data_IF_005770330414
#
_entry.id   IF_005770330414
#
_cell.length_a   1.000
_cell.length_b   1.000
_cell.length_c   1.000
_cell.angle_alpha   90.00
_cell.angle_beta   90.00
_cell.angle_gamma   90.00
#
_symmetry.space_group_name_H-M   'P 1'
#
loop_
_entity.id
_entity.type
_entity.pdbx_description
1 polymer ?
#
# COMPACT_ATOMS: atom_id res chain seq x y z
N UNK A 1 6.24 -2.81 21.35
CA UNK A 1 5.59 -4.36 21.02
C UNK A 1 4.20 -4.11 20.94
N UNK A 2 3.27 -4.43 20.75
CA UNK A 2 1.67 -4.17 21.43
C UNK A 2 0.65 -5.69 20.37
N UNK A 3 -0.12 -5.75 20.59
CA UNK A 3 -0.37 -7.26 20.41
C UNK A 3 -2.33 -6.66 20.10
N UNK A 4 -2.57 -6.20 18.96
CA UNK A 4 -3.65 -5.77 19.30
C UNK A 4 -5.17 -6.52 18.34
N UNK A 5 -5.96 -6.66 18.85
CA UNK A 5 -7.34 -7.62 18.47
C UNK A 5 -8.44 -6.61 18.28
N UNK A 6 -9.10 -6.66 17.39
CA UNK A 6 -10.15 -5.89 17.26
C UNK A 6 -11.33 -6.38 16.26
N UNK A 7 -12.27 -6.03 15.91
CA UNK A 7 -13.51 -6.38 15.84
C UNK A 7 -14.02 -5.08 15.04
N UNK A 8 -13.28 -3.98 14.93
CA UNK A 8 -14.30 -2.79 14.04
C UNK A 8 -12.11 -1.87 13.92
N UNK A 9 -12.03 -0.93 15.15
CA UNK A 9 -10.86 0.00 14.68
C UNK A 9 -10.32 -1.26 15.74
N UNK A 10 -8.64 -1.31 14.84
CA UNK A 10 -7.47 -1.71 15.96
C UNK A 10 -6.94 -0.81 16.58
N UNK A 11 -6.52 0.74 15.53
CA UNK A 11 -5.92 1.50 16.41
C UNK A 11 -6.20 2.78 15.87
N UNK A 12 -6.84 3.43 16.51
CA UNK A 12 -7.56 5.09 15.90
C UNK A 12 -6.40 6.14 16.35
N UNK A 13 -6.20 6.92 15.39
CA UNK A 13 -5.56 8.76 15.68
C UNK A 13 -5.81 9.48 15.20
N UNK A 14 -6.72 10.00 16.12
CA UNK A 14 -8.37 11.28 15.39
C UNK A 14 -7.73 12.76 15.66
N UNK A 15 -6.97 13.38 15.13
CA UNK A 15 -6.42 14.72 15.41
C UNK A 15 -5.51 14.61 16.02
N UNK A 16 -4.94 13.95 16.42
CA UNK A 16 -3.29 14.18 16.97
C UNK A 16 -2.26 14.28 16.25
N UNK A 17 -1.97 15.38 16.43
CA UNK A 17 -0.86 16.55 16.11
C UNK A 17 0.83 16.19 16.78
N UNK A 18 1.39 15.06 16.28
CA UNK A 18 2.68 14.94 17.07
C UNK A 18 3.59 16.15 16.03
N UNK A 19 4.59 16.52 16.26
CA UNK A 19 5.55 16.92 15.88
C UNK A 19 6.41 15.53 15.30
N UNK A 20 6.42 14.46 15.46
CA UNK A 20 6.83 13.46 15.89
C UNK A 20 6.11 12.06 16.26
N UNK A 21 5.10 11.48 15.65
CA UNK A 21 4.25 10.62 16.01
C UNK A 21 4.73 9.00 15.72
N UNK A 22 5.29 8.02 16.48
CA UNK A 22 5.65 6.91 15.74
C UNK A 22 4.55 5.40 16.07
N UNK A 23 3.87 4.82 15.36
CA UNK A 23 3.98 3.88 15.23
C UNK A 23 4.48 2.13 15.13
N UNK A 24 5.01 2.03 16.05
CA UNK A 24 6.05 0.69 15.55
C UNK A 24 6.41 -0.74 16.12
N UNK A 25 6.48 -1.78 15.51
CA UNK A 25 6.63 -3.03 15.93
C UNK A 25 5.67 -4.07 16.55
N UNK A 26 4.25 -3.21 15.69
CA UNK A 26 3.06 -3.76 16.37
C UNK A 26 2.31 -4.87 15.53
N UNK A 27 2.05 -6.01 16.31
CA UNK A 27 0.65 -6.84 15.67
C UNK A 27 -0.66 -6.55 15.64
N UNK A 28 -1.13 -5.66 14.78
CA UNK A 28 -2.62 -5.63 14.48
C UNK A 28 -3.57 -6.31 13.80
N UNK A 29 -4.67 -7.01 14.14
CA UNK A 29 -5.55 -7.96 13.73
C UNK A 29 -7.10 -7.34 14.03
N UNK A 30 -7.42 -7.11 12.82
CA UNK A 30 -8.81 -6.90 12.94
C UNK A 30 -9.99 -7.74 12.06
N UNK A 31 -11.18 -8.51 12.62
CA UNK A 31 -12.06 -9.08 12.11
C UNK A 31 -13.17 -8.75 12.27
N UNK A 32 -13.84 -8.28 11.10
CA UNK A 32 -15.18 -7.63 11.23
C UNK A 32 -15.51 -6.90 10.14
N UNK A 33 -17.26 -7.38 9.84
CA UNK A 33 -18.21 -6.97 8.67
C UNK A 33 -18.23 -5.52 8.73
N UNK A 34 -17.35 -4.58 8.96
CA UNK A 34 -17.87 -2.86 8.87
C UNK A 34 -17.02 -2.42 7.76
N UNK A 35 -17.95 -1.30 6.53
CA UNK A 35 -17.92 -0.92 5.81
C UNK A 35 -16.46 0.55 6.41
N UNK A 36 -16.47 0.14 7.98
CA UNK A 36 -15.09 1.26 8.53
C UNK A 36 -14.05 0.68 9.21
N UNK A 37 -14.10 -0.83 9.31
CA UNK A 37 -13.48 -1.36 9.80
C UNK A 37 -11.60 -1.20 9.35
N UNK A 38 -10.91 -0.75 10.48
CA UNK A 38 -9.70 -0.51 9.59
C UNK A 38 -8.21 -1.40 10.97
N UNK A 39 -7.54 -1.46 10.78
CA UNK A 39 -6.25 -1.94 11.92
C UNK A 39 -5.89 -0.57 12.02
N UNK A 40 -5.70 -0.01 11.20
CA UNK A 40 -4.81 1.35 11.74
C UNK A 40 -5.52 2.62 10.88
N UNK A 41 -6.28 3.47 11.65
CA UNK A 41 -7.05 5.09 11.31
C UNK A 41 -5.86 5.64 11.56
N UNK A 42 -5.16 7.13 10.76
CA UNK A 42 -4.83 8.02 10.83
C UNK A 42 -5.77 8.85 10.77
N UNK A 43 -6.40 10.11 11.51
CA UNK A 43 -7.35 10.73 10.77
C UNK A 43 -6.81 12.36 11.50
N UNK A 44 -5.98 13.01 10.65
CA UNK A 44 -5.05 14.55 10.91
C UNK A 44 -6.16 15.38 9.92
N UNK A 45 -7.22 15.51 9.69
CA UNK A 45 -8.12 16.71 9.55
C UNK A 45 -8.30 17.71 10.35
N UNK A 46 -7.70 18.76 10.18
CA UNK A 46 -7.35 19.63 9.27
C UNK A 46 -5.87 20.16 9.29
N UNK A 47 -5.36 19.47 10.74
CA UNK A 47 -3.74 20.05 10.47
C UNK A 47 -3.18 18.73 10.41
N UNK A 48 -1.53 19.62 9.56
CA UNK A 48 -0.56 18.45 9.30
C UNK A 48 0.03 17.57 10.24
N UNK A 49 0.04 16.36 10.33
CA UNK A 49 0.73 15.41 11.54
C UNK A 49 1.74 15.00 10.70
N UNK A 50 2.98 14.47 11.52
CA UNK A 50 4.43 13.72 10.80
C UNK A 50 3.94 12.38 11.70
N UNK A 51 3.71 11.28 11.13
CA UNK A 51 3.70 10.16 11.70
C UNK A 51 3.93 8.93 10.83
N UNK A 52 5.05 8.30 11.67
CA UNK A 52 5.70 7.23 11.23
C UNK A 52 5.18 5.74 11.51
N UNK A 53 4.65 4.81 10.87
CA UNK A 53 4.26 3.51 10.83
C UNK A 53 5.25 2.55 10.49
N UNK A 54 5.89 1.89 11.04
CA UNK A 54 7.07 1.46 10.55
C UNK A 54 7.20 0.05 11.72
N UNK A 55 7.08 -1.05 10.56
CA UNK A 55 7.63 -2.60 11.42
C UNK A 55 6.32 -3.16 12.06
N UNK A 56 4.91 -2.67 11.58
CA UNK A 56 4.11 -3.52 11.99
C UNK A 56 3.86 -4.61 11.11
N UNK A 57 3.04 -5.92 11.79
CA UNK A 57 2.22 -6.98 10.46
C UNK A 57 0.87 -6.83 11.57
N UNK A 58 0.24 -6.67 9.76
CA UNK A 58 -0.84 -6.09 9.98
C UNK A 58 -1.86 -7.43 9.49
N UNK A 59 -2.70 -7.54 10.08
CA UNK A 59 -3.83 -8.60 9.16
C UNK A 59 -5.41 -8.28 8.92
N UNK A 60 -6.03 -7.98 8.26
CA UNK A 60 -7.11 -8.07 8.20
C UNK A 60 -7.83 -8.60 7.58
N UNK A 61 -8.76 -9.30 8.49
CA UNK A 61 -9.86 -10.40 8.07
C UNK A 61 -11.41 -9.88 8.03
N UNK A 62 -12.00 -10.26 7.06
CA UNK A 62 -13.27 -9.73 6.73
C UNK A 62 -13.52 -7.93 7.02
N UNK A 63 -12.55 -6.96 7.17
CA UNK A 63 -12.23 -5.49 7.45
C UNK A 63 -11.87 -5.03 6.30
N UNK A 64 -12.01 -3.31 6.11
CA UNK A 64 -11.71 -2.96 4.91
C UNK A 64 -10.19 -2.00 4.92
N UNK A 65 -9.72 -2.10 5.89
CA UNK A 65 -8.80 -1.37 5.92
C UNK A 65 -7.00 -1.96 6.36
N UNK A 66 -6.25 -2.31 6.26
CA UNK A 66 -5.10 -2.15 6.67
C UNK A 66 -4.31 -0.82 7.61
N UNK A 67 -4.29 -0.27 6.52
CA UNK A 67 -3.81 1.14 6.56
C UNK A 67 -4.77 2.16 6.44
N UNK A 68 -5.53 3.10 7.22
CA UNK A 68 -6.26 3.99 6.24
C UNK A 68 -5.62 5.40 7.28
N UNK A 69 -5.50 6.35 5.96
CA UNK A 69 -4.76 7.67 6.01
C UNK A 69 -5.69 8.67 5.20
N UNK A 70 -6.22 9.70 6.24
CA UNK A 70 -7.30 10.54 5.95
C UNK A 70 -6.49 11.94 6.26
N UNK A 71 -6.14 12.66 5.04
CA UNK A 71 -5.74 14.18 4.90
C UNK A 71 -4.47 14.16 5.63
N UNK A 72 -3.74 13.49 5.63
CA UNK A 72 -2.14 13.33 6.54
C UNK A 72 -1.24 14.32 5.63
N UNK A 73 -0.26 14.26 6.42
CA UNK A 73 0.63 15.27 5.52
C UNK A 73 2.24 14.74 6.01
N UNK A 74 3.13 14.19 5.03
CA UNK A 74 4.55 13.79 5.04
C UNK A 74 4.52 12.37 6.28
N UNK A 75 3.28 11.92 6.39
CA UNK A 75 3.06 10.68 6.90
C UNK A 75 3.81 9.50 6.16
N UNK A 76 4.96 9.06 7.09
CA UNK A 76 5.31 7.58 6.87
C UNK A 76 5.13 6.10 7.16
N UNK A 77 5.04 5.12 6.03
CA UNK A 77 4.61 3.84 6.23
C UNK A 77 5.64 2.75 5.59
N UNK A 78 6.33 2.34 6.38
CA UNK A 78 7.98 1.51 6.34
C UNK A 78 7.54 0.13 6.72
N UNK A 79 8.54 -0.96 6.09
CA UNK A 79 8.66 -1.79 6.50
C UNK A 79 7.40 -2.61 7.32
N UNK A 80 6.35 -2.22 7.07
CA UNK A 80 5.13 -2.93 7.31
C UNK A 80 4.65 -4.62 6.48
N UNK A 81 4.77 -5.36 7.22
CA UNK A 81 3.65 -6.43 6.55
C UNK A 81 2.09 -6.40 6.69
N UNK A 82 1.53 -6.28 5.83
CA UNK A 82 -0.02 -6.21 5.80
C UNK A 82 -0.43 -7.37 4.82
N UNK A 83 -1.67 -7.76 5.73
CA UNK A 83 -1.97 -9.62 4.91
C UNK A 83 -3.62 -9.13 5.30
N UNK A 84 -4.35 -9.38 4.27
CA UNK A 84 -5.64 -8.50 3.54
C UNK A 84 -6.65 -9.83 3.16
N UNK A 85 -7.15 -10.28 3.86
CA UNK A 85 -8.40 -11.21 3.07
C UNK A 85 -9.48 -10.53 3.32
N UNK A 86 -9.88 -10.84 2.27
CA UNK A 86 -11.29 -9.48 1.64
C UNK A 86 -12.55 -10.89 1.88
N UNK A 87 -13.22 -11.06 2.78
CA UNK A 87 -14.25 -12.20 2.75
C UNK A 87 -15.14 -12.07 2.32
N UNK A 88 -15.71 -10.37 2.10
CA UNK A 88 -17.18 -9.62 1.92
C UNK A 88 -16.96 -8.81 0.39
N UNK A 89 -18.44 -9.29 0.27
CA UNK A 89 -18.73 -8.30 -1.12
C UNK A 89 -17.84 -6.78 -1.25
N UNK A 90 -17.26 -6.58 -0.42
CA UNK A 90 -16.67 -5.34 -0.26
C UNK A 90 -15.15 -4.92 -0.50
N UNK A 91 -14.90 -3.46 -1.06
CA UNK A 91 -13.77 -3.35 -0.96
C UNK A 91 -12.66 -2.97 -0.18
N UNK A 92 -11.51 -3.51 -0.35
CA UNK A 92 -10.38 -4.06 0.65
C UNK A 92 -8.88 -3.47 0.46
N UNK A 93 -8.28 -2.77 0.96
CA UNK A 93 -7.30 -1.95 0.87
C UNK A 93 -6.37 -2.20 2.19
N UNK A 94 -4.86 -2.76 1.33
CA UNK A 94 -3.71 -2.82 2.40
C UNK A 94 -3.31 -1.51 2.76
N UNK A 95 -2.86 -0.09 2.17
CA UNK A 95 -2.75 1.02 2.32
C UNK A 95 -3.63 2.37 1.65
N UNK A 96 -4.75 2.89 2.29
CA UNK A 96 -5.53 3.53 1.56
C UNK A 96 -4.91 4.75 1.80
N UNK A 97 -4.97 5.77 1.10
CA UNK A 97 -4.30 7.45 1.34
C UNK A 97 -5.90 8.27 0.50
N UNK A 98 -6.28 8.90 1.32
CA UNK A 98 -6.78 9.84 0.79
C UNK A 98 -7.00 11.25 1.27
N UNK A 99 -6.93 12.29 0.56
CA UNK A 99 -6.51 13.56 0.51
C UNK A 99 -4.85 14.26 1.07
N UNK A 100 -4.18 13.13 1.11
CA UNK A 100 -2.90 12.65 1.60
C UNK A 100 -1.83 13.69 0.63
N UNK A 101 -0.74 14.43 1.33
CA UNK A 101 0.26 15.19 1.28
C UNK A 101 1.88 14.97 1.47
N UNK A 102 2.55 14.48 0.05
CA UNK A 102 3.78 14.19 0.50
C UNK A 102 4.05 12.68 1.27
N UNK A 103 2.98 11.71 1.15
CA UNK A 103 3.32 10.46 1.71
C UNK A 103 4.42 9.80 1.49
N UNK A 104 5.09 8.71 2.22
CA UNK A 104 6.15 8.07 1.58
C UNK A 104 5.57 6.62 2.32
N UNK A 105 5.65 5.87 0.94
CA UNK A 105 5.36 4.46 1.32
C UNK A 105 6.35 3.49 0.78
N UNK A 106 7.23 3.08 1.71
CA UNK A 106 8.38 2.55 1.43
C UNK A 106 8.61 1.01 1.97
N UNK A 107 9.51 0.13 1.31
CA UNK A 107 9.76 -1.32 1.56
C UNK A 107 8.31 -2.19 2.33
N UNK A 108 7.63 -1.75 2.25
CA UNK A 108 6.20 -2.36 2.76
C UNK A 108 6.07 -3.67 1.70
N UNK A 109 5.65 -4.99 2.64
CA UNK A 109 5.30 -6.20 2.07
C UNK A 109 3.69 -6.38 1.89
N UNK A 110 2.56 -6.19 0.91
CA UNK A 110 1.16 -6.36 0.83
C UNK A 110 0.73 -7.39 0.25
N UNK A 111 0.39 -8.61 0.75
CA UNK A 111 -0.50 -9.25 0.14
C UNK A 111 -1.78 -9.36 0.62
N UNK A 112 -2.46 -9.54 -0.89
CA UNK A 112 -4.10 -10.05 -0.87
C UNK A 112 -4.09 -11.72 -0.46
N UNK A 113 -5.42 -11.97 -0.63
CA UNK A 113 -6.08 -12.89 -0.54
C UNK A 113 -7.01 -13.05 -2.10
N UNK A 114 -6.51 -12.97 -3.17
CA UNK A 114 -7.49 -13.13 -4.15
C UNK A 114 -7.50 -14.19 -4.82
N UNK A 115 -7.83 -15.19 -5.07
CA UNK A 115 -8.42 -16.16 -5.75
C UNK A 115 -8.78 -15.52 -7.97
N UNK A 116 -8.17 -15.36 -8.58
CA UNK A 116 -7.97 -14.46 -9.29
C UNK A 116 -9.32 -14.95 -10.46
N UNK A 117 -10.03 -15.59 -10.19
CA UNK A 117 -11.04 -16.76 -11.52
C UNK A 117 -12.50 -16.38 -10.46
N UNK A 118 -12.56 -15.75 -9.89
CA UNK A 118 -14.00 -15.73 -9.58
C UNK A 118 -14.58 -14.67 -9.88
N UNK A 119 -15.63 -14.04 -10.67
CA UNK A 119 -16.47 -12.63 -11.06
C UNK A 119 -17.11 -12.15 -10.39
N UNK A 120 -17.21 -12.32 -9.52
CA UNK A 120 -17.55 -11.42 -8.54
C UNK A 120 -16.15 -10.70 -7.73
N UNK A 121 -15.44 -9.69 -8.54
CA UNK A 121 -14.10 -8.90 -7.82
C UNK A 121 -14.86 -8.03 -6.98
N UNK A 122 -14.42 -8.17 -5.74
CA UNK A 122 -14.10 -6.48 -4.70
C UNK A 122 -12.94 -5.95 -5.41
N UNK A 123 -13.20 -4.57 -5.17
CA UNK A 123 -11.96 -3.53 -5.98
C UNK A 123 -11.02 -3.67 -4.52
N UNK A 124 -10.34 -4.36 -4.63
CA UNK A 124 -8.99 -4.60 -4.06
C UNK A 124 -8.04 -4.21 -4.11
N UNK A 125 -7.19 -3.27 -3.79
CA UNK A 125 -5.75 -2.88 -4.05
C UNK A 125 -4.72 -2.84 -2.70
N UNK A 126 -3.29 -3.32 -2.95
CA UNK A 126 -2.34 -3.06 -2.42
C UNK A 126 -2.19 -1.80 -1.68
N UNK A 127 -2.06 -0.61 -2.90
CA UNK A 127 -2.03 0.54 -2.77
C UNK A 127 -3.08 1.25 -2.97
N UNK A 128 -3.64 2.19 -2.66
CA UNK A 128 -4.61 3.20 -3.05
C UNK A 128 -4.75 4.82 -2.52
N UNK A 129 -4.80 5.30 -4.03
CA UNK A 129 -4.48 6.81 -3.60
C UNK A 129 -6.02 7.29 -4.11
N UNK A 130 -6.45 8.55 -3.43
CA UNK A 130 -7.63 9.08 -3.49
C UNK A 130 -6.79 10.98 -3.24
N UNK A 131 -7.03 11.33 -4.22
CA UNK A 131 -6.55 12.84 -4.35
C UNK A 131 -5.34 13.05 -3.68
N UNK A 132 -4.42 12.17 -3.39
CA UNK A 132 -2.34 12.14 -2.99
C UNK A 132 -2.01 12.71 -3.60
N UNK A 133 -1.21 13.96 -3.32
CA UNK A 133 0.06 14.36 -3.71
C UNK A 133 1.13 14.35 -3.41
N UNK A 134 2.29 14.54 -4.71
CA UNK A 134 3.51 14.64 -4.10
C UNK A 134 4.43 13.20 -3.37
N UNK A 135 3.35 12.02 -3.65
CA UNK A 135 3.43 10.96 -3.30
C UNK A 135 4.91 10.05 -3.58
N UNK A 136 5.57 9.28 -2.79
CA UNK A 136 7.01 8.50 -3.16
C UNK A 136 6.74 7.65 -2.74
N UNK A 137 6.35 6.00 -3.83
CA UNK A 137 6.12 4.83 -3.31
C UNK A 137 7.26 3.96 -3.82
N UNK A 138 8.34 3.67 -3.58
CA UNK A 138 8.87 2.99 -3.26
C UNK A 138 9.23 1.75 -2.36
N UNK A 139 9.88 0.16 -3.77
CA UNK A 139 10.20 -0.73 -3.05
C UNK A 139 9.15 -1.57 -2.11
N UNK A 140 8.07 -1.26 -2.49
CA UNK A 140 7.10 -1.86 -1.71
C UNK A 140 7.12 -3.51 -2.76
N UNK A 141 6.49 -4.77 -2.47
CA UNK A 141 6.09 -5.85 -2.97
C UNK A 141 4.65 -5.71 -2.70
N UNK A 142 4.37 -6.12 -3.71
CA UNK A 142 2.48 -6.17 -3.69
C UNK A 142 2.08 -7.41 -5.04
N UNK A 143 0.82 -8.36 -4.09
CA UNK A 143 1.23 -9.48 -4.64
C UNK A 143 -0.76 -9.77 -4.25
N UNK A 144 -1.14 -10.48 -4.43
CA UNK A 144 -2.67 -11.11 -4.55
C UNK A 144 -3.24 -10.08 -4.41
N UNK A 145 -3.60 -9.00 -5.03
CA UNK A 145 -4.54 -7.99 -5.31
C UNK A 145 -5.31 -7.92 -6.57
N UNK A 146 -6.54 -7.36 -6.71
CA UNK A 146 -7.29 -6.84 -8.07
C UNK A 146 -6.07 -6.07 -8.73
N UNK A 147 -6.05 -4.71 -7.46
CA UNK A 147 -5.14 -3.72 -7.98
C UNK A 147 -3.71 -3.72 -6.71
N UNK A 148 -2.39 -3.79 -7.81
CA UNK A 148 -1.43 -3.64 -7.06
C UNK A 148 -0.99 -2.08 -6.03
N UNK A 149 -0.90 -1.23 -7.48
CA UNK A 149 -1.15 0.01 -7.01
C UNK A 149 -1.97 1.19 -7.75
N UNK A 150 -3.29 1.30 -7.18
CA UNK A 150 -4.07 2.45 -7.76
C UNK A 150 -4.25 3.71 -7.72
N UNK A 151 -4.44 4.61 -8.50
CA UNK A 151 -4.28 6.00 -8.55
C UNK A 151 -6.10 6.08 -8.90
N UNK A 152 -6.04 6.96 -7.95
CA UNK A 152 -8.03 7.51 -8.61
C UNK A 152 -7.80 9.02 -9.05
N UNK A 153 -9.40 9.44 -9.91
CA UNK A 153 -9.37 10.63 -10.39
C UNK A 153 -9.22 11.57 -9.36
N UNK A 154 -8.62 12.71 -10.28
CA UNK A 154 -8.04 13.52 -9.69
C UNK A 154 -6.17 14.24 -9.02
N UNK A 155 -5.80 13.17 -8.82
CA UNK A 155 -4.26 12.97 -8.45
C UNK A 155 -3.65 13.89 -9.98
N UNK A 156 -2.96 14.83 -9.24
CA UNK A 156 -2.98 15.95 -10.05
C UNK A 156 -1.35 16.47 -9.59
N UNK A 157 -1.01 15.61 -9.13
CA UNK A 157 0.56 15.91 -8.09
C UNK A 157 1.38 15.14 -8.81
N UNK A 158 2.85 15.54 -8.89
CA UNK A 158 3.97 14.82 -9.54
C UNK A 158 3.89 13.76 -8.18
N UNK A 159 4.47 12.63 -8.40
CA UNK A 159 5.03 11.60 -7.18
C UNK A 159 5.56 10.47 -7.97
N UNK A 160 6.18 9.99 -7.11
CA UNK A 160 7.63 8.77 -7.37
C UNK A 160 7.04 7.06 -7.00
N UNK A 161 6.80 6.97 -8.35
CA UNK A 161 6.89 5.33 -8.21
C UNK A 161 7.99 4.85 -8.50
N UNK A 162 8.88 3.79 -7.86
CA UNK A 162 10.32 3.40 -7.89
C UNK A 162 10.73 1.85 -7.44
N UNK A 163 10.91 1.27 -8.41
CA UNK A 163 11.79 0.21 -7.16
C UNK A 163 10.71 -0.86 -6.62
N UNK A 164 9.46 -1.11 -6.82
CA UNK A 164 8.29 -1.35 -7.02
C UNK A 164 8.16 -2.66 -7.58
N UNK A 165 7.63 -3.79 -6.92
CA UNK A 165 7.69 -5.19 -6.97
C UNK A 165 6.15 -5.51 -7.26
N UNK A 166 5.38 -6.31 -8.74
CA UNK A 166 4.40 -6.12 -8.62
C UNK A 166 4.01 -7.59 -8.90
N UNK A 167 3.45 -8.51 -7.94
CA UNK A 167 3.45 -9.92 -8.32
C UNK A 167 2.43 -10.48 -8.87
N UNK A 168 1.84 -12.00 -8.51
CA UNK A 168 0.95 -12.10 -8.81
C UNK A 168 -0.53 -10.93 -8.41
N UNK A 169 -1.59 -10.53 -9.88
CA UNK A 169 -2.57 -9.48 -9.58
C UNK A 169 -3.32 -9.45 -10.76
N UNK A 170 -4.39 -8.98 -10.27
CA UNK A 170 -5.40 -8.58 -11.71
C UNK A 170 -5.36 -7.51 -12.54
N UNK A 171 -4.32 -6.41 -12.34
CA UNK A 171 -4.05 -5.73 -12.50
C UNK A 171 -3.01 -4.53 -11.68
N UNK A 172 -1.21 -4.71 -11.87
CA UNK A 172 -0.39 -4.11 -11.41
C UNK A 172 -0.62 -2.90 -11.09
N UNK A 173 -0.37 -1.84 -12.18
CA UNK A 173 -0.69 -0.49 -11.59
C UNK A 173 -1.97 0.32 -12.74
N UNK A 174 -2.66 0.39 -11.89
CA UNK A 174 -3.67 1.25 -12.73
C UNK A 174 -3.97 3.12 -12.07
N UNK A 175 -4.18 3.62 -13.13
CA UNK A 175 -4.44 5.16 -13.18
C UNK A 175 -5.76 4.87 -14.14
N UNK A 176 -6.48 5.87 -12.65
CA UNK A 176 -7.95 6.32 -13.57
C UNK A 176 -7.87 7.65 -14.52
N UNK A 177 -9.06 7.65 -15.07
CA UNK A 177 -8.58 8.69 -16.62
C UNK A 177 -7.90 9.99 -16.48
N UNK A 178 -8.28 10.11 -14.99
CA UNK A 178 -7.72 11.43 -14.86
C UNK A 178 -6.35 12.16 -14.18
N UNK A 179 -6.31 10.84 -13.54
CA UNK A 179 -5.15 10.61 -13.24
C UNK A 179 -3.77 11.07 -13.63
N UNK A 180 -2.64 11.92 -12.97
CA UNK A 180 -1.35 12.37 -13.30
C UNK A 180 -0.69 12.04 -12.28
N UNK A 181 0.79 11.08 -12.58
CA UNK A 181 1.85 11.03 -11.31
C UNK A 181 2.88 11.09 -11.69
N UNK A 182 3.41 12.33 -13.03
CA UNK A 182 3.79 13.11 -12.76
C UNK A 182 5.18 11.53 -14.19
N UNK A 183 6.51 12.05 -14.95
CA UNK A 183 7.44 11.16 -15.24
C UNK A 183 8.14 10.19 -15.06
N UNK A 184 7.76 9.03 -15.24
CA UNK A 184 8.61 8.21 -14.03
C UNK A 184 9.93 7.61 -15.44
N UNK A 185 10.55 8.31 -15.01
CA UNK A 185 12.33 8.06 -15.98
C UNK A 185 13.07 7.34 -14.99
N UNK A 186 13.18 6.21 -15.59
CA UNK A 186 14.37 4.72 -15.14
C UNK A 186 14.25 4.01 -13.68
N UNK A 187 12.96 4.50 -13.42
CA UNK A 187 12.30 4.01 -11.71
C UNK A 187 12.61 2.21 -11.04
N UNK A 188 12.47 1.77 -11.89
CA UNK A 188 13.13 0.55 -12.14
C UNK A 188 12.23 -0.71 -11.41
N UNK A 189 10.46 0.28 -11.31
CA UNK A 189 9.85 -1.13 -11.05
C UNK A 189 9.66 -2.52 -11.95
N UNK A 190 9.44 -3.26 -11.38
CA UNK A 190 9.72 -4.55 -11.56
C UNK A 190 7.86 -5.51 -11.96
N UNK A 191 7.59 -5.68 -12.66
CA UNK A 191 6.33 -6.60 -13.27
C UNK A 191 6.87 -8.32 -13.27
N UNK A 192 6.67 -8.74 -12.12
CA UNK A 192 7.29 -10.27 -11.66
C UNK A 192 5.92 -10.79 -11.22
N UNK A 193 5.01 -10.95 -12.39
CA UNK A 193 3.97 -11.78 -12.14
C UNK A 193 2.91 -11.71 -13.19
N UNK A 194 2.07 -12.74 -12.99
CA UNK A 194 0.57 -13.12 -13.70
C UNK A 194 -0.33 -12.13 -13.21
N UNK A 195 -0.41 -11.38 -14.57
CA UNK A 195 -1.58 -10.70 -14.51
C UNK A 195 -2.18 -10.83 -15.22
N UNK A 196 -4.06 -10.98 -14.98
CA UNK A 196 -5.20 -11.90 -15.09
C UNK A 196 -5.73 -10.67 -16.51
N UNK A 197 -5.39 -9.49 -16.58
CA UNK A 197 -6.26 -8.42 -17.06
C UNK A 197 -4.34 -7.77 -17.83
N UNK A 198 -4.49 -7.00 -17.66
CA UNK A 198 -2.83 -6.01 -18.01
C UNK A 198 -2.27 -5.93 -16.35
N UNK A 199 -0.82 -5.75 -17.02
CA UNK A 199 0.35 -4.98 -15.84
C UNK A 199 -0.27 -3.70 -15.79
N UNK A 200 -0.12 -3.06 -16.37
CA UNK A 200 -0.44 -1.48 -16.26
C UNK A 200 -1.59 -1.07 -17.49
N UNK A 201 -2.29 -0.35 -16.85
CA UNK A 201 -3.53 0.65 -16.79
C UNK A 201 -3.25 1.56 -16.84
N UNK A 202 -4.14 2.13 -18.06
CA UNK A 202 -3.99 3.87 -17.94
C UNK A 202 -5.74 4.37 -18.59
N UNK A 203 -6.47 5.27 -17.68
CA UNK A 203 -8.02 5.13 -18.11
C UNK A 203 -8.18 6.32 -18.77
N UNK A 204 -6.85 7.18 -19.26
CA UNK A 204 -6.64 8.47 -19.64
C UNK A 204 -6.73 8.32 -20.81
N UNK A 205 -8.15 9.48 -21.68
CA UNK A 205 -8.86 9.68 -23.14
C UNK A 205 -7.82 10.45 -24.46
N UNK A 206 -6.70 11.06 -23.51
CA UNK A 206 -6.22 12.00 -23.92
C UNK A 206 -4.54 12.29 -23.81
N UNK A 207 -3.67 11.87 -25.16
CA UNK A 207 -2.67 12.04 -25.32
C UNK A 207 -2.09 13.10 -23.86
N UNK A 208 -2.39 14.07 -23.78
CA UNK A 208 -1.80 15.38 -23.13
C UNK A 208 -1.84 14.52 -21.49
N UNK A 209 -2.88 13.94 -21.55
CA UNK A 209 -3.18 13.19 -19.95
C UNK A 209 -2.00 12.23 -19.76
N UNK A 210 -2.03 11.05 -20.76
CA UNK A 210 -1.43 10.30 -20.24
C UNK A 210 0.59 10.21 -20.77
N UNK A 211 0.67 11.23 -21.31
CA UNK A 211 1.54 11.42 -21.24
C UNK A 211 2.80 12.23 -20.15
N UNK A 212 1.83 12.57 -19.16
CA UNK A 212 1.92 13.07 -17.80
C UNK A 212 2.59 11.62 -17.13
N UNK A 213 2.42 11.03 -17.31
CA UNK A 213 2.50 9.51 -16.37
C UNK A 213 3.34 8.65 -17.45
N UNK A 214 4.33 9.56 -18.50
CA UNK A 214 4.82 8.23 -19.06
C UNK A 214 6.22 7.61 -18.00
N UNK A 215 6.12 6.55 -18.68
CA UNK A 215 7.31 5.63 -17.95
C UNK A 215 8.49 5.69 -19.10
N UNK A 216 9.65 5.59 -18.43
CA UNK A 216 11.04 5.69 -19.53
C UNK A 216 11.49 4.19 -18.76
N UNK A 217 11.67 3.08 -19.55
CA UNK A 217 12.08 1.68 -18.82
C UNK A 217 13.95 1.77 -19.85
N UNK A 218 14.11 1.13 -19.11
CA UNK A 218 15.63 0.07 -19.68
C UNK A 218 15.12 -1.58 -19.32
N UNK A 219 14.51 -2.44 -20.63
CA UNK A 219 14.25 -3.67 -20.99
C UNK A 219 15.56 -4.39 -21.03
N UNK A 220 16.88 -3.62 -21.62
CA UNK A 220 18.07 -4.04 -21.48
C UNK A 220 18.58 -4.15 -20.24
N UNK A 221 18.35 -4.08 -19.18
CA UNK A 221 19.11 -3.75 -17.92
C UNK A 221 18.26 -5.14 -17.17
N UNK A 222 17.22 -5.36 -17.23
CA UNK A 222 16.05 -6.17 -16.79
C UNK A 222 14.79 -6.25 -17.42
N UNK A 223 14.66 -7.42 -18.13
CA UNK A 223 13.29 -7.29 -18.69
C UNK A 223 12.03 -7.94 -17.82
N UNK A 224 11.87 -7.89 -16.61
CA UNK A 224 11.15 -7.38 -15.46
C UNK A 224 10.62 -6.17 -15.59
N UNK A 225 11.60 -5.09 -16.05
CA UNK A 225 11.06 -3.52 -16.09
C UNK A 225 10.16 -3.24 -17.44
N UNK A 226 9.80 -3.97 -18.08
CA UNK A 226 8.84 -3.87 -19.40
C UNK A 226 7.64 -4.52 -18.74
N UNK A 227 6.38 -3.90 -18.56
CA UNK A 227 5.34 -4.81 -18.22
C UNK A 227 4.71 -5.53 -19.32
N UNK A 228 4.55 -6.61 -19.04
CA UNK A 228 4.18 -7.82 -19.73
C UNK A 228 2.65 -7.80 -20.74
N UNK A 229 2.14 -6.47 -20.19
CA UNK A 229 0.75 -6.23 -20.80
C UNK A 229 0.30 -4.74 -20.51
N UNK A 230 0.03 -3.96 -20.88
CA UNK A 230 -0.46 -2.41 -21.20
C UNK A 230 -1.69 -2.58 -21.84
N UNK A 231 -3.04 -1.54 -21.38
CA UNK A 231 -3.97 -1.14 -21.48
C UNK A 231 -3.45 0.52 -21.27
N UNK A 232 -3.52 1.09 -22.73
CA UNK A 232 -4.36 2.79 -22.31
C UNK A 232 -4.28 3.13 -23.66
N UNK A 233 -5.27 4.59 -23.88
CA UNK A 233 -5.57 4.63 -25.51
C UNK A 233 -4.58 5.56 -26.22
N UNK A 234 -3.49 6.08 -25.74
CA UNK A 234 -1.88 6.21 -26.58
C UNK A 234 0.11 5.19 -25.49
N UNK A 235 0.46 5.18 -26.36
CA UNK A 235 1.82 4.53 -25.44
C UNK A 235 2.42 5.80 -24.57
N UNK A 236 2.41 4.95 -23.30
CA UNK A 236 2.88 5.59 -22.08
C UNK A 236 3.94 4.57 -21.37
N UNK A 237 4.89 3.62 -22.33
CA UNK A 237 5.98 3.51 -21.46
C UNK A 237 6.88 3.24 -22.78
N UNK A 238 7.88 3.70 -22.73
CA UNK A 238 9.14 4.00 -23.83
C UNK A 238 10.80 3.19 -23.16
N UNK A 239 11.30 2.03 -24.22
CA UNK A 239 12.20 1.37 -23.96
C UNK A 239 13.30 2.70 -24.52
N UNK A 240 13.75 2.90 -23.21
CA UNK A 240 15.29 3.79 -23.67
C UNK A 240 16.45 3.47 -22.73
N UNK A 241 17.30 3.32 -22.98
CA UNK A 241 18.52 3.30 -22.11
C UNK A 241 18.87 3.93 -21.23
N UNK A 242 19.17 3.58 -19.87
CA UNK A 242 19.32 4.64 -18.71
C UNK A 242 20.02 4.08 -17.95
N UNK A 243 20.04 4.24 -16.42
CA UNK A 243 20.46 3.74 -15.21
C UNK A 243 19.36 3.46 -14.38
N UNK A 244 18.78 2.61 -14.44
CA UNK A 244 17.78 2.09 -13.53
C UNK A 244 17.63 2.01 -11.94
N UNK A 245 16.64 2.72 -11.35
CA UNK A 245 16.54 2.63 -9.93
C UNK A 245 16.57 1.23 -9.61
N UNK A 246 17.08 1.11 -8.54
CA UNK A 246 17.14 -0.43 -7.68
C UNK A 246 16.95 -0.21 -5.91
N UNK A 247 16.10 -1.13 -5.49
CA UNK A 247 16.25 -0.99 -4.01
C UNK A 247 17.35 -2.04 -3.37
N UNK A 248 18.39 -1.20 -3.05
CA UNK A 248 19.37 -1.56 -2.00
C UNK A 248 18.75 -1.43 -0.32
N UNK A 249 18.32 -2.98 -0.50
CA UNK A 249 18.29 -3.59 1.00
C UNK A 249 18.65 -2.76 2.23
N UNK A 250 19.88 -2.68 1.72
CA UNK A 250 20.20 -2.06 3.20
C UNK A 250 20.31 -0.43 3.52
N UNK A 251 20.40 0.24 2.19
CA UNK A 251 19.84 1.49 2.72
C UNK A 251 18.74 2.19 2.28
N UNK A 252 18.14 1.81 1.71
CA UNK A 252 16.27 1.97 1.49
C UNK A 252 15.46 1.53 2.27
N UNK A 253 15.42 -0.08 2.37
CA UNK A 253 14.88 -0.79 3.22
C UNK A 253 15.69 -1.46 3.80
N UNK A 254 16.02 -1.27 5.68
CA UNK A 254 16.82 -1.39 6.58
C UNK A 254 15.89 -2.81 7.03
N UNK A 255 16.89 -3.43 7.10
CA UNK A 255 15.90 -5.00 7.88
C UNK A 255 15.18 -4.65 9.02
N UNK A 256 14.07 -4.66 8.99
CA UNK A 256 13.53 -4.24 10.12
C UNK A 256 14.18 -5.52 11.13
N UNK A 257 13.91 -5.21 12.10
CA UNK A 257 14.58 -5.99 13.28
C UNK A 257 13.66 -7.13 13.78
N UNK A 258 13.50 -8.57 13.00
CA UNK A 258 12.75 -9.48 13.06
C UNK A 258 12.19 -9.99 12.10
N UNK A 259 12.76 -11.16 11.22
CA UNK A 259 11.36 -11.57 10.10
C UNK A 259 10.41 -12.64 11.60
N UNK A 260 9.07 -11.82 11.51
CA UNK A 260 8.65 -12.42 12.59
C UNK A 260 8.20 -13.94 12.25
N UNK A 261 8.60 -14.63 11.41
CA UNK A 261 8.76 -16.01 11.13
C UNK A 261 9.01 -16.64 12.46
N UNK A 262 9.15 -16.03 13.60
CA UNK A 262 8.88 -16.83 14.96
C UNK A 262 7.94 -16.42 16.08
N UNK A 263 6.81 -15.49 15.38
CA UNK A 263 5.63 -15.46 15.83
C UNK A 263 4.57 -16.17 16.05
N UNK A 264 4.38 -17.17 14.98
CA UNK A 264 3.30 -18.38 14.45
C UNK A 264 3.28 -19.23 16.06
N UNK A 265 3.97 -19.19 16.78
CA UNK A 265 4.16 -20.00 17.79
C UNK A 265 3.77 -19.63 19.05
N UNK A 266 3.18 -18.35 19.10
CA UNK A 266 2.58 -17.71 19.85
C UNK A 266 0.93 -18.08 20.35
N UNK A 267 0.24 -19.29 19.51
CA UNK A 267 -0.90 -19.56 19.60
C UNK A 267 -1.91 -20.09 20.88
N UNK A 268 -0.93 -20.10 22.03
CA UNK A 268 -0.86 -20.50 23.12
C UNK A 268 -0.77 -20.33 24.53
N UNK A 269 -0.54 -19.19 24.19
CA UNK A 269 0.10 -18.59 25.62
C UNK A 269 -1.57 -18.02 26.26
N UNK A 270 -1.76 -17.83 27.58
CA UNK A 270 -2.80 -17.90 28.37
C UNK A 270 -2.84 -16.47 28.13
N UNK A 271 -3.62 -15.58 27.66
CA UNK A 271 -3.82 -13.86 27.46
C UNK A 271 -4.49 -13.47 28.26
N UNK A 272 -4.98 -14.15 29.93
CA UNK A 272 -5.70 -13.64 30.40
C UNK A 272 -4.46 -13.34 31.80
N UNK A 273 -3.36 -13.84 31.20
CA UNK A 273 -2.16 -13.47 32.36
C UNK A 273 -1.33 -12.27 31.99
N UNK A 274 -1.10 -12.10 30.52
CA UNK A 274 -0.68 -10.63 30.28
C UNK A 274 -1.70 -9.65 30.37
N UNK A 275 -3.07 -9.48 30.50
CA UNK A 275 -4.23 -8.70 30.71
C UNK A 275 -4.17 -7.96 32.05
N UNK A 276 -3.74 -9.03 32.87
CA UNK A 276 -4.04 -8.51 34.23
C UNK A 276 -2.61 -8.11 34.73
N UNK A 277 -1.62 -7.92 34.21
CA UNK A 277 -0.27 -7.01 34.49
C UNK A 277 0.01 -5.80 34.07
N UNK A 278 -0.72 -5.62 32.92
CA UNK A 278 -0.71 -3.85 32.34
C UNK A 278 -1.66 -3.12 32.79
N UNK A 279 -2.20 -2.97 33.85
CA UNK A 279 -3.39 -2.50 34.47
C UNK A 279 -4.00 -1.32 33.05
N UNK A 280 -4.34 -1.62 32.47
CA UNK A 280 -5.45 -0.96 31.21
C UNK A 280 -7.03 -1.13 31.55
N UNK A 281 -7.79 -0.10 31.80
CA UNK A 281 -9.12 -0.14 32.32
C UNK A 281 -10.08 -0.18 31.48
N UNK A 282 -11.20 -0.83 31.08
CA UNK A 282 -11.63 -1.05 29.96
C UNK A 282 -12.79 0.49 30.38
N UNK A 283 -12.97 0.67 29.19
CA UNK A 283 -14.26 1.73 29.50
C UNK A 283 -14.86 1.33 28.48
N UNK A 284 -15.94 0.72 29.29
CA UNK A 284 -17.46 0.57 28.62
C UNK A 284 -18.09 1.82 27.77
#
# INVERSE_FOLDING_TARGET
DNYINATDIGLLLNLCIPTTGEVTNNVINVSGDGDAASCLEINDYPIPSLWNVENNYITVNDARYGILNRAGHQNAFMNNTIMVDPYTEDDAFGIYLDGTKSPLVTCNDLTGDIEPLESNFHMSSGIYFEGANNFDITCNEVTDFRYGIRVSSQNTGEGLLRGNTFGDLWQGLFLGSTSIIGPQDHHGNIWDGTYYDFAAVHEGVTNSIIQKSRFLIDSGDNLLFDPSSISAAYNWFTDESGISFTCDEEEICPEGIGHYSQLVAWDSLDLDVIAGNLGFEYFD
#
